data_IF_706074276043
#
_entry.id   IF_706074276043
#
_cell.length_a   1.000
_cell.length_b   1.000
_cell.length_c   1.000
_cell.angle_alpha   90.00
_cell.angle_beta   90.00
_cell.angle_gamma   90.00
#
_symmetry.space_group_name_H-M   'P 1'
#
loop_
_entity.id
_entity.type
_entity.pdbx_description
1 polymer ?
#
# COMPACT_ATOMS: atom_id res chain seq x y z
N UNK A 1 -10.34 -14.65 11.88
CA UNK A 1 -9.47 -13.35 12.02
C UNK A 1 -10.43 -12.62 13.25
N UNK A 2 -9.89 -11.99 14.38
CA UNK A 2 -10.17 -11.23 15.05
C UNK A 2 -9.74 -9.79 14.84
N UNK A 3 -10.41 -9.04 15.51
CA UNK A 3 -10.32 -7.52 16.02
C UNK A 3 -10.00 -7.20 17.33
N UNK A 4 -8.75 -6.81 17.33
CA UNK A 4 -8.26 -6.52 18.87
C UNK A 4 -7.68 -5.23 19.05
N UNK A 5 -8.19 -4.45 20.31
CA UNK A 5 -8.04 -3.20 20.90
C UNK A 5 -6.83 -2.53 20.02
N UNK A 6 -5.75 -3.22 20.79
CA UNK A 6 -4.69 -2.49 20.34
C UNK A 6 -3.42 -2.92 19.34
N UNK A 7 -4.22 -3.82 18.62
CA UNK A 7 -3.10 -3.96 17.34
C UNK A 7 -3.73 -3.94 16.02
N UNK A 8 -5.16 -4.03 16.32
CA UNK A 8 -6.29 -4.20 15.16
C UNK A 8 -6.60 -5.39 14.88
N UNK A 9 -6.33 -5.55 13.36
CA UNK A 9 -7.64 -7.00 12.89
C UNK A 9 -5.84 -7.93 13.19
N UNK A 10 -6.50 -9.34 13.31
CA UNK A 10 -4.95 -10.34 13.83
C UNK A 10 -6.50 -11.28 12.51
N UNK A 11 -5.15 -12.41 11.84
CA UNK A 11 -5.14 -13.12 11.01
C UNK A 11 -4.96 -14.51 11.57
N UNK A 12 -5.66 -15.45 11.84
CA UNK A 12 -4.84 -16.18 12.26
C UNK A 12 -5.81 -17.89 11.19
N UNK A 13 -4.11 -18.34 11.06
CA UNK A 13 -4.36 -20.09 10.07
C UNK A 13 -4.34 -20.74 11.26
N UNK A 14 -5.12 -22.26 11.36
CA UNK A 14 -4.93 -23.19 12.27
C UNK A 14 -5.31 -24.43 11.67
N UNK A 15 -4.89 -25.79 11.66
CA UNK A 15 -5.05 -27.15 11.07
C UNK A 15 -6.54 -27.04 11.11
N UNK A 16 -7.21 -26.59 11.98
CA UNK A 16 -8.94 -26.71 12.34
C UNK A 16 -9.20 -28.18 12.26
N UNK A 17 -10.79 -28.61 12.60
CA UNK A 17 -10.98 -29.26 13.06
C UNK A 17 -10.76 -30.05 14.50
N UNK A 18 -11.32 -31.17 14.25
CA UNK A 18 -10.95 -31.86 15.48
C UNK A 18 -9.55 -31.94 16.43
N UNK A 19 -8.72 -31.97 15.52
CA UNK A 19 -7.44 -32.13 15.75
C UNK A 19 -6.68 -30.62 16.37
N UNK A 20 -7.10 -29.83 15.43
CA UNK A 20 -6.65 -28.57 15.86
C UNK A 20 -6.97 -27.47 17.13
N UNK A 21 -7.75 -28.29 17.91
CA UNK A 21 -7.86 -28.28 19.50
C UNK A 21 -6.80 -29.22 20.16
N UNK A 22 -5.94 -30.18 19.36
CA UNK A 22 -5.22 -30.94 20.62
C UNK A 22 -3.68 -30.18 19.79
N UNK A 23 -3.47 -29.94 19.00
CA UNK A 23 -2.03 -29.27 18.22
C UNK A 23 -1.70 -28.16 18.55
N UNK A 24 -2.84 -27.12 18.92
CA UNK A 24 -2.56 -25.64 19.44
C UNK A 24 -1.25 -24.88 18.64
N UNK A 25 -1.46 -25.73 17.29
CA UNK A 25 -0.66 -25.14 16.01
C UNK A 25 -1.29 -23.92 15.53
N UNK A 26 -1.59 -22.55 15.72
CA UNK A 26 -2.33 -21.19 15.43
C UNK A 26 -0.74 -20.63 14.96
N UNK A 27 -0.93 -19.99 13.76
CA UNK A 27 0.34 -18.87 13.19
C UNK A 27 -0.82 -17.77 13.17
N UNK A 28 0.05 -16.82 13.67
CA UNK A 28 -0.78 -15.51 13.21
C UNK A 28 -0.21 -14.48 12.58
N UNK A 29 -0.81 -13.31 12.13
CA UNK A 29 -0.18 -12.24 11.84
C UNK A 29 -1.15 -11.06 12.06
N UNK A 30 -1.05 -9.57 11.47
CA UNK A 30 -1.64 -8.77 11.32
C UNK A 30 -2.13 -8.13 10.11
N UNK A 31 -3.48 -7.65 10.31
CA UNK A 31 -3.83 -7.43 8.71
C UNK A 31 -3.83 -6.26 8.42
N UNK A 32 -3.34 -5.30 7.60
CA UNK A 32 -3.36 -6.40 6.16
C UNK A 32 -2.42 -7.20 5.87
N UNK A 33 -2.59 -8.35 5.56
CA UNK A 33 -1.25 -9.38 5.21
C UNK A 33 -0.86 -8.87 3.27
N UNK A 34 0.28 -8.72 3.17
CA UNK A 34 1.10 -8.49 1.66
C UNK A 34 1.21 -10.53 1.40
N UNK A 35 1.02 -10.11 0.17
CA UNK A 35 1.37 -11.80 -0.23
C UNK A 35 2.76 -12.59 0.38
N UNK A 36 3.57 -12.25 0.90
CA UNK A 36 4.89 -12.45 1.52
C UNK A 36 4.20 -13.03 2.87
N UNK A 37 3.74 -12.44 3.41
CA UNK A 37 3.46 -12.43 4.49
C UNK A 37 2.64 -13.65 5.01
N UNK A 38 1.58 -13.43 3.83
CA UNK A 38 0.36 -14.40 4.10
C UNK A 38 1.25 -16.08 3.45
N UNK A 39 1.79 -16.32 2.34
CA UNK A 39 2.71 -17.44 2.31
C UNK A 39 3.85 -17.72 3.08
N UNK A 40 4.86 -16.98 4.26
CA UNK A 40 5.15 -17.39 5.13
C UNK A 40 4.38 -17.52 6.12
N UNK A 41 3.43 -17.50 6.56
CA UNK A 41 2.60 -17.96 7.66
C UNK A 41 2.47 -19.85 7.26
N UNK A 42 2.05 -19.88 5.74
CA UNK A 42 1.51 -21.10 5.39
C UNK A 42 2.84 -21.87 5.35
N UNK A 43 4.32 -21.67 5.18
CA UNK A 43 5.60 -22.21 4.93
C UNK A 43 5.99 -22.39 6.15
N UNK A 44 5.39 -21.96 7.68
CA UNK A 44 5.92 -21.77 8.68
C UNK A 44 5.01 -22.80 9.62
N UNK A 45 5.82 -23.55 10.41
CA UNK A 45 4.98 -24.74 11.75
C UNK A 45 4.55 -26.23 10.85
N UNK A 46 3.33 -26.11 11.29
CA UNK A 46 3.18 -27.17 10.66
C UNK A 46 2.34 -27.91 8.92
N UNK A 47 1.93 -26.43 8.94
CA UNK A 47 1.76 -26.29 7.58
C UNK A 47 2.11 -26.99 6.72
N UNK A 48 3.24 -26.79 6.50
CA UNK A 48 4.54 -27.00 5.34
C UNK A 48 4.35 -28.67 5.23
N UNK A 49 4.57 -29.46 6.41
CA UNK A 49 4.22 -30.86 6.31
C UNK A 49 2.53 -31.36 6.04
N UNK A 50 1.64 -30.36 6.48
CA UNK A 50 0.01 -30.86 6.28
C UNK A 50 -0.27 -30.73 5.13
N UNK A 51 0.18 -29.59 4.20
CA UNK A 51 0.12 -29.23 2.50
C UNK A 51 1.29 -30.34 1.39
N UNK A 52 1.88 -30.45 2.03
CA UNK A 52 2.93 -31.54 1.58
C UNK A 52 2.29 -33.13 0.64
N UNK A 53 3.33 -33.66 0.40
CA UNK A 53 3.08 -35.28 0.15
C UNK A 53 3.11 -35.86 1.33
N UNK A 54 2.33 -36.52 2.26
CA UNK A 54 2.61 -37.38 3.12
C UNK A 54 1.71 -38.66 3.00
N UNK A 55 2.78 -39.43 3.39
CA UNK A 55 2.17 -40.97 3.34
C UNK A 55 1.37 -41.53 1.96
N UNK A 56 0.99 -40.68 0.89
CA UNK A 56 0.36 -40.87 -0.30
C UNK A 56 -1.05 -40.34 -0.50
N UNK A 57 -1.29 -39.22 0.67
CA UNK A 57 -1.87 -38.22 -0.16
C UNK A 57 -1.37 -37.14 -0.56
N UNK A 58 -2.25 -37.04 -1.47
CA UNK A 58 -1.88 -36.01 -2.70
C UNK A 58 -1.84 -34.89 -1.70
N UNK A 59 -0.62 -33.62 -2.04
CA UNK A 59 -0.42 -32.41 -1.46
C UNK A 59 -1.97 -31.04 -1.93
N UNK A 60 -1.99 -30.53 -0.93
CA UNK A 60 -2.64 -29.52 -1.65
C UNK A 60 -2.10 -28.27 -2.16
N UNK A 61 -2.48 -27.40 -2.62
CA UNK A 61 -2.20 -26.22 -3.58
C UNK A 61 -2.22 -25.26 -2.54
N UNK A 62 -1.18 -24.31 -2.20
CA UNK A 62 -0.81 -23.82 -1.13
C UNK A 62 -1.73 -22.54 -1.96
N UNK A 63 -2.08 -22.15 -2.64
CA UNK A 63 -2.13 -20.46 -3.43
C UNK A 63 -3.67 -20.40 -3.10
N UNK A 64 -4.64 -21.45 -3.55
CA UNK A 64 -6.11 -20.81 -2.64
C UNK A 64 -5.89 -20.57 -1.03
N UNK A 65 -5.18 -20.75 -0.16
CA UNK A 65 -5.08 -20.51 0.86
C UNK A 65 -4.56 -18.99 1.35
N UNK A 66 -3.30 -19.13 0.81
CA UNK A 66 -2.72 -17.57 0.67
C UNK A 66 -4.28 -16.31 0.06
N UNK A 67 -4.45 -17.12 -1.10
CA UNK A 67 -5.47 -15.66 -1.70
C UNK A 67 -6.96 -15.53 -0.27
N UNK A 68 -7.02 -16.78 0.48
CA UNK A 68 -7.81 -16.83 1.33
C UNK A 68 -7.77 -16.10 2.71
N UNK A 69 -6.51 -15.93 2.76
CA UNK A 69 -5.67 -15.15 3.68
C UNK A 69 -5.78 -13.43 3.51
N UNK A 70 -5.17 -13.56 2.42
CA UNK A 70 -5.75 -12.10 1.66
C UNK A 70 -6.83 -11.48 1.82
N UNK A 71 -7.78 -12.23 1.63
CA UNK A 71 -9.34 -11.77 1.32
C UNK A 71 -9.80 -11.38 2.48
N UNK A 72 -9.29 -12.70 3.17
CA UNK A 72 -9.93 -12.14 5.12
C UNK A 72 -9.32 -10.92 5.28
N UNK A 73 -7.94 -10.67 5.07
CA UNK A 73 -7.10 -9.39 6.06
C UNK A 73 -7.87 -8.65 5.46
N UNK A 74 -8.11 -7.99 3.86
CA UNK A 74 -8.88 -6.93 3.59
C UNK A 74 -9.98 -6.63 4.05
N UNK A 75 -10.83 -7.84 4.31
CA UNK A 75 -12.22 -7.45 4.84
C UNK A 75 -12.00 -7.13 6.17
N UNK A 76 -11.44 -7.35 6.64
CA UNK A 76 -11.37 -6.97 8.15
C UNK A 76 -10.90 -5.29 7.92
N UNK A 77 -10.16 -5.21 7.11
CA UNK A 77 -9.62 -3.39 7.44
C UNK A 77 -10.79 -2.85 6.13
N UNK A 78 -11.59 -3.11 5.26
CA UNK A 78 -12.15 -2.86 4.26
C UNK A 78 -13.88 -2.23 5.40
N UNK A 79 -13.93 -3.28 6.11
CA UNK A 79 -15.40 -3.22 7.20
C UNK A 79 -14.99 -3.40 8.40
N UNK A 80 -14.87 -2.14 9.19
CA UNK A 80 -14.92 -1.75 10.31
C UNK A 80 -15.87 -2.63 11.33
N UNK A 81 -16.81 -2.47 10.60
CA UNK A 81 -17.81 -3.46 11.48
C UNK A 81 -17.73 -4.55 12.16
N UNK A 82 -16.41 -5.12 10.88
CA UNK A 82 -16.69 -6.99 11.27
C UNK A 82 -15.67 -6.90 12.23
N UNK A 83 -16.02 -7.25 13.68
CA UNK A 83 -15.48 -7.82 15.26
C UNK A 83 -14.46 -9.40 14.96
N UNK A 84 -14.89 -9.86 14.21
CA UNK A 84 -14.41 -11.18 13.82
C UNK A 84 -14.98 -12.16 12.65
N UNK A 85 -14.60 -12.66 12.58
CA UNK A 85 -14.70 -13.75 10.96
C UNK A 85 -13.87 -15.42 11.15
N UNK A 86 -14.69 -16.48 11.80
CA UNK A 86 -13.97 -18.00 12.13
C UNK A 86 -14.85 -18.40 11.05
N UNK A 87 -13.94 -19.00 10.24
CA UNK A 87 -14.21 -19.80 8.83
C UNK A 87 -13.11 -21.43 9.55
N UNK A 88 -14.38 -22.24 9.87
CA UNK A 88 -14.20 -23.54 10.35
C UNK A 88 -14.88 -24.61 9.99
N UNK A 89 -14.88 -25.76 9.16
CA UNK A 89 -13.31 -26.09 8.37
C UNK A 89 -13.51 -24.81 6.74
N UNK A 90 -12.43 -24.61 6.63
CA UNK A 90 -11.83 -24.37 5.49
C UNK A 90 -11.45 -25.76 4.56
N UNK A 91 -11.64 -26.55 3.33
CA UNK A 91 -11.52 -27.24 2.85
C UNK A 91 -10.85 -26.96 1.78
N UNK A 92 -9.56 -27.50 1.53
CA UNK A 92 -8.63 -27.48 0.96
C UNK A 92 -8.01 -28.70 -0.06
N UNK A 93 -8.59 -27.95 -1.49
CA UNK A 93 -7.84 -29.04 -2.54
C UNK A 93 -7.16 -28.61 -4.02
N UNK A 94 -6.62 -29.48 -4.86
CA UNK A 94 -5.95 -28.59 -5.99
C UNK A 94 -6.47 -27.17 -6.50
N UNK A 95 -5.91 -26.26 -6.71
CA UNK A 95 -6.10 -25.20 -7.30
C UNK A 95 -7.88 -24.67 -6.37
N UNK A 96 -8.18 -25.11 -5.31
CA UNK A 96 -9.59 -24.45 -4.74
C UNK A 96 -9.59 -24.32 -3.06
N UNK A 97 -9.76 -23.23 -2.60
CA UNK A 97 -10.60 -23.79 -1.18
C UNK A 97 -11.81 -23.35 -0.64
N UNK A 98 -12.94 -24.25 -0.36
CA UNK A 98 -14.22 -24.24 -0.10
C UNK A 98 -14.23 -24.26 1.32
N UNK A 99 -14.98 -22.96 2.15
CA UNK A 99 -15.65 -22.41 2.85
C UNK A 99 -16.56 -23.34 3.00
N UNK A 100 -16.54 -23.88 4.28
CA UNK A 100 -17.94 -25.01 4.66
C UNK A 100 -18.46 -24.46 5.79
N UNK A 101 -18.10 -23.75 6.52
CA UNK A 101 -18.74 -23.06 7.89
C UNK A 101 -18.06 -21.43 7.95
N UNK A 102 -19.05 -20.48 8.18
CA UNK A 102 -18.37 -19.30 8.30
C UNK A 102 -19.54 -18.94 9.49
N UNK A 103 -18.52 -17.94 10.85
CA UNK A 103 -19.22 -17.33 11.56
C UNK A 103 -18.93 -15.97 11.42
N UNK A 104 -19.69 -14.41 10.97
CA UNK A 104 -19.13 -13.59 11.31
C UNK A 104 -19.31 -12.76 12.50
N UNK A 105 -19.09 -11.91 13.38
CA UNK A 105 -19.66 -11.33 14.21
C UNK A 105 -19.04 -9.36 13.99
N UNK A 106 -20.66 -9.03 13.73
CA UNK A 106 -20.64 -7.55 13.47
C UNK A 106 -20.86 -6.56 14.66
N UNK A 107 -20.15 -5.73 14.51
CA UNK A 107 -20.67 -4.48 15.84
C UNK A 107 -21.23 -3.49 15.34
N UNK A 108 -21.75 -3.10 16.20
CA UNK A 108 -22.94 -1.85 15.99
C UNK A 108 -21.51 -0.04 16.24
N UNK A 109 -20.95 -0.03 16.71
CA UNK A 109 -19.33 0.59 17.33
C UNK A 109 -19.10 0.85 16.31
N UNK A 110 -19.03 1.80 15.26
CA UNK A 110 -17.94 2.45 14.54
C UNK A 110 -16.42 2.16 15.40
N UNK A 111 -15.64 1.88 14.98
CA UNK A 111 -14.15 2.04 15.87
C UNK A 111 -14.13 3.68 15.89
N UNK A 112 -13.95 4.31 17.01
CA UNK A 112 -13.44 5.75 17.19
C UNK A 112 -12.11 6.12 16.71
N UNK A 113 -11.44 7.32 16.40
CA UNK A 113 -10.89 7.81 15.99
C UNK A 113 -9.54 7.60 16.15
N UNK A 114 -9.57 7.31 18.01
CA UNK A 114 -8.72 7.05 18.94
C UNK A 114 -8.47 5.33 18.58
N UNK A 115 -9.81 4.89 18.62
CA UNK A 115 -9.32 3.08 18.14
C UNK A 115 -9.05 3.17 16.96
N UNK A 116 -9.07 3.45 16.24
CA UNK A 116 -8.11 3.67 14.48
C UNK A 116 -6.76 4.13 14.76
N UNK A 117 -6.75 4.73 15.51
CA UNK A 117 -5.59 5.32 15.34
C UNK A 117 -4.35 4.55 16.51
N UNK A 118 -4.74 3.61 17.15
CA UNK A 118 -3.81 2.65 18.09
C UNK A 118 -3.24 1.68 17.12
N UNK A 119 -3.90 1.40 15.74
CA UNK A 119 -3.27 0.43 15.00
C UNK A 119 -2.08 -0.32 14.64
N UNK A 120 -1.16 -0.80 14.98
CA UNK A 120 -0.13 -0.67 14.68
C UNK A 120 -0.07 -0.75 12.69
N UNK A 121 -0.81 -1.47 12.17
CA UNK A 121 -0.44 -1.42 10.92
C UNK A 121 -1.23 -0.44 10.31
N UNK A 122 -1.52 0.58 9.55
CA UNK A 122 -1.97 1.16 8.95
C UNK A 122 -2.92 0.38 7.52
N UNK A 123 -4.31 0.22 7.56
CA UNK A 123 -5.26 -0.46 6.87
C UNK A 123 -4.74 -0.27 5.31
N UNK A 124 -4.07 -0.74 4.51
CA UNK A 124 -3.98 -0.69 3.23
C UNK A 124 -5.55 -0.57 2.07
N UNK A 125 -5.15 0.48 1.39
CA UNK A 125 -6.19 0.51 0.36
C UNK A 125 -5.92 0.42 -0.70
N UNK A 126 -6.56 -2.09 -0.77
CA UNK A 126 -5.87 -2.00 -1.76
C UNK A 126 -7.39 -2.04 -3.49
N UNK A 127 -8.15 -1.27 -2.90
CA UNK A 127 -9.34 -0.96 -4.44
C UNK A 127 -9.50 0.44 -4.26
N UNK A 128 -7.86 1.56 -4.04
CA UNK A 128 -8.02 2.94 -4.05
C UNK A 128 -8.11 2.67 -5.51
N UNK A 129 -9.22 3.28 -6.45
CA UNK A 129 -9.20 3.72 -7.94
C UNK A 129 -10.40 5.02 -7.33
N UNK A 130 -9.77 6.07 -8.42
CA UNK A 130 -11.00 7.21 -7.82
C UNK A 130 -10.56 7.59 -9.45
N UNK A 131 -12.12 7.87 -10.57
CA UNK A 131 -11.58 8.85 -11.76
C UNK A 131 -12.32 10.45 -11.44
N UNK A 132 -10.83 10.84 -11.94
CA UNK A 132 -11.18 12.82 -11.49
C UNK A 132 -10.88 13.42 -13.30
N UNK A 133 -11.81 14.16 -13.21
CA UNK A 133 -12.23 15.11 -14.70
C UNK A 133 -11.28 16.33 -14.07
N UNK A 134 -10.35 16.28 -14.98
CA UNK A 134 -9.42 18.11 -15.56
C UNK A 134 -9.44 18.55 -16.45
N UNK A 135 -8.50 18.71 -16.90
CA UNK A 135 -7.80 20.06 -18.05
C UNK A 135 -7.40 19.13 -18.87
N UNK A 136 -7.09 18.03 -18.02
CA UNK A 136 -6.44 16.73 -19.04
C UNK A 136 -7.32 15.57 -19.18
N UNK A 137 -8.73 15.81 -18.96
CA UNK A 137 -9.87 14.77 -19.71
C UNK A 137 -10.33 14.20 -17.94
N UNK A 138 -10.60 13.02 -18.71
CA UNK A 138 -10.93 12.23 -17.28
C UNK A 138 -9.55 11.21 -17.11
N UNK A 139 -9.34 10.90 -15.77
CA UNK A 139 -7.95 10.39 -15.73
C UNK A 139 -8.22 9.48 -14.18
N UNK A 140 -8.19 8.53 -14.43
CA UNK A 140 -7.97 7.15 -13.33
C UNK A 140 -7.02 7.32 -12.66
N UNK A 141 -6.70 7.39 -11.45
CA UNK A 141 -5.85 6.99 -10.28
C UNK A 141 -5.93 6.29 -9.37
N UNK A 142 -5.20 5.32 -9.27
CA UNK A 142 -5.26 3.58 -8.51
C UNK A 142 -3.94 3.26 -7.52
N UNK A 143 -4.05 2.84 -6.55
CA UNK A 143 -2.89 2.31 -6.11
C UNK A 143 -2.22 1.68 -6.73
N UNK A 144 -0.84 1.25 -6.90
CA UNK A 144 -0.10 0.93 -7.14
C UNK A 144 0.28 -0.17 -6.76
N UNK A 145 0.12 -1.47 -7.72
CA UNK A 145 0.15 -2.98 -7.56
C UNK A 145 1.63 -3.76 -8.40
N UNK A 146 1.57 -5.11 -8.07
CA UNK A 146 2.54 -6.05 -8.47
C UNK A 146 2.35 -6.06 -9.78
N UNK A 147 1.35 -6.25 -10.67
CA UNK A 147 1.05 -6.00 -12.03
C UNK A 147 1.33 -5.27 -12.71
N UNK A 148 1.31 -3.90 -12.39
CA UNK A 148 1.63 -2.66 -12.31
C UNK A 148 3.20 -2.54 -13.16
N UNK A 149 4.08 -3.42 -12.56
CA UNK A 149 5.56 -3.47 -12.67
C UNK A 149 6.23 -3.44 -14.34
N UNK A 150 5.45 -3.80 -15.38
CA UNK A 150 5.84 -3.92 -16.13
C UNK A 150 5.23 -2.30 -17.17
N UNK A 151 4.29 -2.05 -16.90
CA UNK A 151 3.91 -0.44 -17.65
C UNK A 151 4.63 0.39 -16.47
N UNK A 152 4.75 0.40 -15.25
CA UNK A 152 5.91 1.30 -14.85
C UNK A 152 7.09 1.55 -15.12
N UNK A 153 7.30 0.31 -15.45
CA UNK A 153 9.04 0.29 -15.87
C UNK A 153 8.92 1.43 -17.65
N UNK A 154 7.62 0.61 -18.64
CA UNK A 154 7.51 1.65 -19.14
C UNK A 154 7.66 3.37 -19.48
N UNK A 155 7.05 3.86 -18.34
CA UNK A 155 6.85 5.07 -18.03
C UNK A 155 8.19 5.10 -17.54
N UNK A 156 8.89 4.77 -16.65
CA UNK A 156 10.06 5.34 -15.99
C UNK A 156 10.78 5.64 -17.41
N UNK A 157 10.75 4.63 -18.69
CA UNK A 157 11.52 4.94 -19.40
C UNK A 157 11.16 5.55 -20.59
N UNK A 158 10.09 6.52 -20.49
CA UNK A 158 9.63 7.63 -21.04
C UNK A 158 9.79 9.06 -20.81
N UNK A 159 10.38 8.99 -19.76
CA UNK A 159 10.31 10.35 -19.22
C UNK A 159 11.99 10.78 -19.44
N UNK A 160 12.40 11.90 -19.88
CA UNK A 160 13.08 12.58 -20.48
C UNK A 160 14.28 12.54 -19.17
N UNK A 161 15.83 12.59 -19.23
CA UNK A 161 16.66 12.66 -18.01
C UNK A 161 16.44 13.46 -17.37
N UNK A 162 15.78 15.05 -17.63
CA UNK A 162 15.78 16.19 -16.90
C UNK A 162 14.41 15.57 -15.91
N UNK A 163 13.62 14.97 -15.95
CA UNK A 163 12.39 14.32 -15.48
C UNK A 163 13.07 13.50 -14.56
N UNK A 164 14.10 12.73 -15.18
CA UNK A 164 14.23 11.31 -13.81
C UNK A 164 15.39 12.24 -12.97
N UNK A 165 16.08 12.57 -13.45
CA UNK A 165 17.32 13.69 -12.78
C UNK A 165 16.56 14.44 -11.22
N UNK A 166 15.49 14.83 -11.99
CA UNK A 166 14.58 15.79 -10.92
C UNK A 166 13.56 15.03 -10.00
N UNK A 167 13.08 13.42 -10.58
CA UNK A 167 12.78 13.14 -9.81
C UNK A 167 13.96 12.22 -8.73
N UNK A 168 14.64 11.47 -8.96
CA UNK A 168 15.22 10.56 -8.03
C UNK A 168 16.92 11.06 -7.99
N UNK A 169 16.65 12.13 -8.02
CA UNK A 169 18.42 12.78 -7.58
C UNK A 169 19.59 12.06 -8.72
N UNK A 170 19.09 11.27 -9.21
CA UNK A 170 20.32 10.35 -9.92
C UNK A 170 19.99 10.13 -11.09
N UNK A 171 20.57 9.60 -12.22
CA UNK A 171 20.36 9.47 -13.40
C UNK A 171 21.57 7.57 -13.54
N UNK A 172 21.49 7.37 -12.39
CA UNK A 172 22.48 6.14 -12.08
C UNK A 172 21.50 4.98 -11.47
N UNK A 173 20.35 5.69 -11.17
CA UNK A 173 19.29 4.37 -10.42
C UNK A 173 19.25 3.60 -11.53
N UNK A 174 18.82 1.99 -11.03
CA UNK A 174 18.74 0.79 -12.13
C UNK A 174 16.92 1.05 -11.62
N UNK A 175 16.21 1.48 -12.97
CA UNK A 175 14.46 2.22 -13.32
C UNK A 175 13.95 0.09 -12.85
N UNK A 176 14.79 -0.63 -12.56
CA UNK A 176 14.02 -2.15 -12.49
C UNK A 176 13.83 -1.87 -10.96
N UNK A 177 15.32 -1.54 -10.54
CA UNK A 177 14.93 -1.34 -8.35
C UNK A 177 13.52 -0.30 -8.18
N UNK A 178 13.97 0.75 -8.86
CA UNK A 178 12.55 1.64 -8.35
C UNK A 178 11.47 1.24 -9.33
N UNK A 179 10.97 0.14 -10.10
CA UNK A 179 9.55 0.05 -10.70
C UNK A 179 9.71 -1.38 -9.22
N UNK A 180 10.35 -2.05 -8.99
CA UNK A 180 10.11 -2.92 -8.21
C UNK A 180 9.65 -2.45 -6.49
N UNK A 181 10.57 -1.50 -6.31
CA UNK A 181 10.26 -0.87 -5.04
C UNK A 181 8.84 -0.06 -4.58
N UNK A 182 8.57 0.54 -6.13
CA UNK A 182 7.25 0.96 -6.12
C UNK A 182 6.35 0.09 -5.99
N UNK A 183 5.91 -1.18 -6.75
CA UNK A 183 5.16 -2.28 -6.85
C UNK A 183 5.02 -2.65 -5.69
N UNK A 184 6.30 -3.35 -5.14
CA UNK A 184 6.31 -3.71 -3.65
C UNK A 184 6.72 -3.48 -2.54
N UNK A 185 6.01 -2.08 -2.24
CA UNK A 185 6.26 -1.54 -0.67
C UNK A 185 5.85 -2.27 -0.65
N UNK A 186 5.95 -1.96 1.24
CA UNK A 186 5.49 -2.26 2.40
C UNK A 186 4.04 -1.52 2.82
N UNK A 187 2.63 -1.59 2.49
CA UNK A 187 2.02 -0.59 2.85
C UNK A 187 1.73 0.12 3.45
N UNK A 188 2.30 -0.30 5.15
CA UNK A 188 2.09 0.31 6.58
C UNK A 188 3.04 1.14 6.04
N UNK A 189 4.34 1.58 5.14
CA UNK A 189 5.43 2.45 5.30
C UNK A 189 4.97 3.37 3.75
N UNK A 190 4.18 2.93 3.25
CA UNK A 190 4.53 3.26 1.73
C UNK A 190 3.21 3.53 1.11
N UNK A 191 2.88 4.33 0.69
CA UNK A 191 1.64 4.28 -0.38
C UNK A 191 2.10 5.15 -1.39
N UNK A 192 1.88 4.38 -2.51
CA UNK A 192 2.35 4.68 -4.07
C UNK A 192 1.11 4.87 -4.81
N UNK A 193 0.75 5.57 -5.86
CA UNK A 193 -0.23 5.28 -6.95
C UNK A 193 -0.30 6.28 -7.77
N UNK A 194 -0.61 5.47 -9.06
CA UNK A 194 -0.48 5.97 -10.66
C UNK A 194 -1.74 6.41 -11.37
N UNK A 195 -1.59 8.08 -11.98
CA UNK A 195 -2.45 8.18 -12.68
C UNK A 195 -2.47 7.33 -14.29
N UNK A 196 -3.12 6.91 -14.10
CA UNK A 196 -3.27 6.04 -15.81
C UNK A 196 -3.71 6.73 -16.95
N UNK A 197 -3.70 6.57 -18.36
CA UNK A 197 -4.25 7.56 -19.27
C UNK A 197 -5.55 7.09 -19.58
N UNK A 198 -6.63 7.85 -19.85
CA UNK A 198 -8.53 7.06 -19.73
C UNK A 198 -8.03 6.62 -20.82
N UNK A 199 -7.55 6.57 -22.34
CA UNK A 199 -7.75 6.45 -23.61
C UNK A 199 -6.43 5.01 -24.11
N UNK A 200 -5.82 4.81 -23.32
CA UNK A 200 -4.69 3.89 -23.35
C UNK A 200 -5.73 2.62 -22.65
N UNK A 201 -6.07 1.26 -23.76
CA UNK A 201 -5.94 0.03 -23.64
C UNK A 201 -4.98 -0.71 -22.67
N UNK A 202 -4.28 -0.70 -22.77
CA UNK A 202 -2.92 -1.08 -21.85
C UNK A 202 -2.45 -0.44 -20.20
N UNK A 203 -3.40 0.17 -19.90
CA UNK A 203 -3.57 1.06 -18.91
C UNK A 203 -1.85 2.03 -18.38
N UNK A 204 -1.54 2.83 -19.81
CA UNK A 204 -0.38 3.10 -19.37
C UNK A 204 -0.13 4.52 -18.27
N UNK A 205 0.71 4.40 -17.39
CA UNK A 205 1.06 5.27 -16.60
C UNK A 205 1.15 6.57 -17.12
N UNK A 206 0.80 7.75 -16.63
CA UNK A 206 1.40 9.05 -17.19
C UNK A 206 1.92 10.12 -15.89
N UNK A 207 1.39 9.45 -14.83
CA UNK A 207 2.03 9.98 -13.74
C UNK A 207 1.90 9.38 -12.76
N UNK A 208 3.39 9.04 -11.36
CA UNK A 208 3.37 8.82 -10.26
C UNK A 208 3.54 9.48 -9.13
N UNK A 209 2.92 9.21 -8.08
CA UNK A 209 3.41 10.05 -6.55
C UNK A 209 3.43 9.01 -5.43
N UNK A 210 4.54 9.00 -4.74
CA UNK A 210 4.65 8.07 -3.39
C UNK A 210 4.96 8.82 -1.91
N UNK A 211 4.46 8.27 -1.29
CA UNK A 211 4.66 8.84 0.38
C UNK A 211 5.53 7.96 1.30
N UNK A 212 6.60 7.84 1.48
CA UNK A 212 7.17 7.05 2.42
C UNK A 212 7.59 7.52 3.73
N UNK A 213 6.78 6.45 4.70
CA UNK A 213 7.12 6.91 5.79
C UNK A 213 8.52 6.73 6.62
N UNK A 214 9.17 7.73 7.04
CA UNK A 214 10.32 8.11 8.04
C UNK A 214 10.51 7.33 9.21
N UNK A 215 11.72 6.70 9.38
CA UNK A 215 11.95 5.75 10.40
C UNK A 215 11.61 6.25 11.77
N UNK A 216 11.01 7.65 11.74
CA UNK A 216 10.70 8.41 13.14
C UNK A 216 8.86 8.30 13.47
N UNK A 217 8.80 7.46 12.41
CA UNK A 217 7.37 7.13 12.19
C UNK A 217 6.08 8.52 12.17
N UNK A 218 6.34 9.48 12.48
CA UNK A 218 5.96 10.74 12.93
C UNK A 218 6.04 11.51 11.64
N UNK A 219 6.96 11.05 10.44
CA UNK A 219 7.30 12.06 9.01
C UNK A 219 7.07 10.90 7.86
N UNK A 220 6.59 11.87 6.87
CA UNK A 220 7.11 10.77 5.63
C UNK A 220 7.66 11.84 4.77
N UNK A 221 8.46 11.13 3.40
CA UNK A 221 8.56 11.65 2.21
C UNK A 221 7.50 12.02 1.20
N UNK A 222 7.85 12.60 0.45
CA UNK A 222 6.72 12.41 -0.87
C UNK A 222 7.60 12.56 -2.14
N UNK A 223 7.69 11.86 -3.55
CA UNK A 223 7.98 11.72 -4.57
C UNK A 223 7.19 12.13 -5.49
N UNK A 224 6.98 12.84 -6.23
CA UNK A 224 6.16 12.55 -7.49
C UNK A 224 7.16 13.13 -9.31
N UNK A 225 6.58 12.51 -10.16
CA UNK A 225 6.97 12.63 -11.51
C UNK A 225 5.59 12.31 -12.44
N UNK A 226 5.83 13.27 -13.26
CA UNK A 226 4.70 13.39 -14.32
C UNK A 226 5.78 13.28 -15.56
N UNK A 227 4.44 12.35 -16.57
CA UNK A 227 5.15 12.80 -18.31
C UNK A 227 5.11 13.24 -18.80
N UNK A 228 6.82 13.51 -19.41
CA UNK A 228 7.06 15.11 -19.85
C UNK A 228 5.88 15.61 -21.11
N UNK A 229 5.11 14.82 -21.85
CA UNK A 229 3.71 15.41 -22.89
C UNK A 229 2.55 15.39 -21.72
N UNK A 230 2.70 15.39 -20.55
CA UNK A 230 1.57 15.58 -19.47
C UNK A 230 1.73 16.32 -18.87
N UNK A 231 2.84 17.15 -18.69
CA UNK A 231 3.26 17.92 -17.53
C UNK A 231 2.29 19.60 -17.77
N UNK A 232 2.29 20.39 -16.87
CA UNK A 232 1.16 21.50 -16.94
C UNK A 232 -0.18 21.82 -17.20
N UNK A 233 -0.74 20.25 -16.70
CA UNK A 233 -1.98 20.04 -16.86
C UNK A 233 -2.76 19.38 -15.61
N UNK A 234 -1.90 19.86 -14.60
CA UNK A 234 -2.59 19.91 -13.00
C UNK A 234 -2.51 18.84 -12.68
N UNK A 235 -1.78 17.48 -13.20
CA UNK A 235 -1.80 16.33 -12.30
C UNK A 235 -0.92 16.09 -11.37
N UNK A 236 0.36 16.57 -11.16
CA UNK A 236 0.91 17.11 -10.41
C UNK A 236 0.46 17.63 -8.73
N UNK A 237 -0.60 18.30 -9.07
CA UNK A 237 -1.25 18.64 -8.02
C UNK A 237 -2.37 17.80 -7.66
N UNK A 238 -2.99 17.42 -8.46
CA UNK A 238 -4.13 16.00 -8.29
C UNK A 238 -3.62 15.33 -7.27
N UNK A 239 -2.52 14.47 -7.48
CA UNK A 239 -1.25 13.56 -6.73
C UNK A 239 -0.93 14.18 -5.54
N UNK A 240 -0.57 15.16 -4.99
CA UNK A 240 -0.03 15.76 -4.13
C UNK A 240 -1.37 15.78 -3.42
N UNK A 241 -2.41 16.29 -3.89
CA UNK A 241 -3.80 16.06 -2.67
C UNK A 241 -4.26 14.89 -2.17
N UNK A 242 -3.89 13.71 -2.96
CA UNK A 242 -4.33 12.39 -2.63
C UNK A 242 -3.06 11.94 -1.56
N UNK A 243 -1.72 12.60 -2.00
CA UNK A 243 -0.64 11.92 -0.80
C UNK A 243 -0.65 13.11 0.67
N UNK A 244 -0.98 14.52 0.60
CA UNK A 244 -1.70 15.03 1.67
C UNK A 244 -2.45 14.32 2.37
N UNK A 245 -3.64 13.72 1.92
CA UNK A 245 -5.05 13.13 2.13
C UNK A 245 -4.59 12.08 3.00
N UNK A 246 -3.88 11.33 2.35
CA UNK A 246 -2.87 10.11 3.16
C UNK A 246 -2.11 10.17 4.21
N UNK A 247 -1.44 11.37 3.98
CA UNK A 247 -0.86 11.87 5.20
C UNK A 247 -1.55 12.49 6.34
N UNK A 248 -2.74 12.54 5.89
CA UNK A 248 -3.54 13.46 7.38
C UNK A 248 -4.37 12.13 8.15
N UNK A 249 -4.48 11.05 7.01
CA UNK A 249 -5.35 9.87 7.54
C UNK A 249 -4.45 8.67 8.03
N UNK A 250 -3.22 9.11 8.02
CA UNK A 250 -2.13 8.45 9.07
C UNK A 250 -1.84 8.94 10.19
N UNK A 251 -2.33 10.32 10.20
CA UNK A 251 -2.35 10.85 11.15
C UNK A 251 -0.66 11.24 11.71
N UNK A 252 -0.06 11.69 10.33
CA UNK A 252 1.47 12.28 10.53
C UNK A 252 1.39 13.59 10.40
N UNK A 253 2.73 13.89 11.24
CA UNK A 253 2.85 15.41 11.70
C UNK A 253 3.53 15.84 10.71
N UNK A 254 3.89 15.17 9.98
CA UNK A 254 5.15 16.26 8.76
C UNK A 254 5.02 15.45 7.34
N UNK A 255 4.85 15.83 6.56
CA UNK A 255 5.58 15.88 5.09
C UNK A 255 6.52 16.62 4.79
N UNK A 256 7.44 15.82 4.19
CA UNK A 256 9.16 16.65 3.54
C UNK A 256 8.94 16.06 2.03
N UNK A 257 9.95 16.77 1.41
CA UNK A 257 10.42 16.67 0.04
C UNK A 257 11.21 17.70 0.00
N UNK A 258 12.56 16.24 -0.92
CA UNK A 258 13.74 17.15 -1.09
C UNK A 258 13.60 17.29 -2.68
N UNK A 259 14.08 18.69 -2.68
CA UNK A 259 13.66 19.45 -4.49
C UNK A 259 15.04 19.88 -4.83
N UNK A 260 15.31 19.31 -6.02
CA UNK A 260 16.57 20.06 -6.36
C UNK A 260 16.56 21.71 -6.51
N UNK A 261 17.57 22.17 -6.29
CA UNK A 261 17.02 24.00 -6.50
C UNK A 261 16.80 24.63 -7.95
N UNK A 262 17.15 24.03 -9.12
CA UNK A 262 16.71 24.44 -10.77
C UNK A 262 15.56 23.38 -10.47
N UNK A 263 14.70 22.97 -10.20
CA UNK A 263 13.22 22.44 -9.81
C UNK A 263 12.20 23.63 -9.47
N UNK A 264 12.23 25.02 -10.21
CA UNK A 264 11.65 26.19 -10.49
C UNK A 264 9.72 25.85 -9.87
N UNK A 265 9.81 24.40 -10.99
CA UNK A 265 8.05 24.14 -11.00
C UNK A 265 7.43 23.70 -9.07
N UNK A 266 8.29 22.84 -9.12
CA UNK A 266 8.59 22.31 -8.04
C UNK A 266 8.24 23.36 -6.74
N UNK A 267 9.21 23.78 -6.80
CA UNK A 267 9.35 25.49 -5.42
C UNK A 267 8.06 26.16 -5.55
N UNK A 268 7.51 26.52 -6.80
CA UNK A 268 6.34 27.08 -7.16
C UNK A 268 4.81 26.14 -6.70
N UNK A 269 4.80 25.28 -6.96
CA UNK A 269 3.82 24.40 -6.55
C UNK A 269 3.64 23.79 -4.96
N UNK A 270 5.12 23.65 -4.17
CA UNK A 270 5.49 23.51 -2.96
C UNK A 270 5.15 25.22 -1.95
N UNK A 271 5.36 26.21 -2.44
CA UNK A 271 5.13 27.38 -2.15
C UNK A 271 3.54 27.62 -1.56
N UNK A 272 3.27 27.44 -2.83
CA UNK A 272 1.72 27.78 -3.13
C UNK A 272 0.69 26.90 -2.07
N UNK A 273 1.41 25.26 -1.64
CA UNK A 273 0.79 24.21 -0.75
C UNK A 273 0.63 24.28 0.58
N UNK A 274 1.67 25.52 1.07
CA UNK A 274 2.00 26.17 2.22
C UNK A 274 3.44 25.55 3.20
N UNK A 275 4.32 24.43 2.36
CA UNK A 275 5.75 24.11 2.78
C UNK A 275 6.41 25.23 2.99
N UNK A 276 7.33 25.35 4.16
CA UNK A 276 7.99 25.78 4.41
C UNK A 276 9.74 25.07 4.08
N UNK A 277 10.43 26.46 3.27
CA UNK A 277 11.26 25.64 2.40
C UNK A 277 12.65 26.31 3.28
N UNK A 278 13.61 25.30 3.59
CA UNK A 278 15.11 25.40 4.14
C UNK A 278 16.24 24.39 3.30
N UNK A 279 17.37 24.83 3.58
CA UNK A 279 18.25 24.41 2.31
C UNK A 279 18.65 23.02 3.11
N UNK A 280 18.71 21.96 2.33
CA UNK A 280 18.98 20.55 2.90
C UNK A 280 20.63 20.66 3.88
N UNK A 281 20.52 20.21 4.96
CA UNK A 281 22.28 19.89 5.92
C UNK A 281 23.18 19.53 4.69
N UNK A 282 22.82 18.23 4.11
CA UNK A 282 23.46 17.27 3.52
C UNK A 282 24.12 17.64 2.19
N UNK A 283 23.22 18.56 1.56
CA UNK A 283 23.48 18.24 -0.15
C UNK A 283 23.15 20.26 -0.05
N UNK A 284 23.72 21.18 -0.59
CA UNK A 284 23.82 22.42 -0.88
C UNK A 284 23.00 22.88 -2.06
N UNK A 285 22.53 21.53 -3.19
CA UNK A 285 21.72 21.76 -4.23
C UNK A 285 20.51 21.76 -4.03
N UNK A 286 19.62 20.77 -3.02
CA UNK A 286 18.75 20.51 -2.37
C UNK A 286 18.24 21.35 -1.80
N UNK A 287 16.96 21.77 -1.46
CA UNK A 287 15.99 22.36 -0.50
C UNK A 287 14.73 21.42 -0.22
N UNK A 288 14.87 21.55 1.04
CA UNK A 288 14.05 20.38 1.65
C UNK A 288 12.82 21.27 2.02
N UNK A 289 11.75 21.11 1.55
CA UNK A 289 10.10 21.63 1.69
C UNK A 289 9.48 20.60 2.65
N UNK A 290 8.86 21.39 4.07
CA UNK A 290 8.40 20.62 5.08
C UNK A 290 6.83 21.02 5.38
N UNK A 291 5.97 20.54 5.45
CA UNK A 291 4.43 20.77 5.49
C UNK A 291 4.57 20.06 6.94
N UNK A 292 4.35 21.36 8.03
CA UNK A 292 4.14 20.78 9.29
C UNK A 292 2.06 20.68 9.64
N UNK A 293 2.00 20.17 10.56
CA UNK A 293 0.63 19.36 10.83
C UNK A 293 -0.29 19.44 10.49
N UNK A 294 -0.11 18.04 9.29
CA UNK A 294 -1.08 17.41 8.71
C UNK A 294 -2.31 17.40 9.16
N UNK A 295 -2.53 17.32 10.96
CA UNK A 295 -3.33 17.03 11.62
C UNK A 295 -4.77 17.98 10.94
N UNK A 296 -5.42 17.52 10.93
CA UNK A 296 -7.42 18.11 10.98
C UNK A 296 -7.49 19.00 11.67
N UNK A 297 -7.49 20.21 11.78
CA UNK A 297 -7.61 20.96 11.93
C UNK A 297 -9.31 20.56 13.12
N UNK A 298 -9.81 20.13 14.05
CA UNK A 298 -10.96 19.74 14.25
C UNK A 298 -12.27 21.24 13.94
#
# INVERSE_FOLDING_TARGET
MKLTRHFGPIVYLGIGGLYGKIFKDTVFNFAPLSLKEAQDMISSGPFKTFLGDFQGLASCDPEPIVTALIRLSQLAVEIPAVRSIDIDPLLCGKGHAIVLDAHCVIGSDTLTADENASHLIFPYRPSFEKNVRGKYGMVKIKNAAPEDKENFLKYLGSLSDQSRRLRFHSLTSSLESIAVSAVSSDPDRSFSIFAVDPNSDSGDIIAEARLSQLPNRTSAEFGISVRDDWQGRGLATLLMDEIEAEARRRGLEKVVGYVLKDNENMHGMMTKRGYVRTTDEDDPNIDLFTLDNVKVSN
#
